data_IF_297829730717
#
_entry.id   IF_297829730717
#
_cell.length_a   1.000
_cell.length_b   1.000
_cell.length_c   1.000
_cell.angle_alpha   90.00
_cell.angle_beta   90.00
_cell.angle_gamma   90.00
#
_symmetry.space_group_name_H-M   'P 1'
#
loop_
_entity.id
_entity.type
_entity.pdbx_description
1 polymer ?
#
# COMPACT_ATOMS: atom_id res chain seq x y z
N UNK A 1 -15.17 -1.68 -3.37
CA UNK A 1 -15.24 -3.10 -3.36
C UNK A 1 -15.68 -3.24 -5.36
N UNK A 2 -16.52 -3.07 -5.27
CA UNK A 2 -16.88 -3.41 -6.77
C UNK A 2 -15.85 -3.10 -8.01
N UNK A 3 -15.30 -1.77 -8.34
CA UNK A 3 -14.01 -1.19 -8.91
C UNK A 3 -12.62 -1.74 -8.78
N UNK A 4 -12.51 -2.70 -7.36
CA UNK A 4 -11.08 -3.18 -7.08
C UNK A 4 -11.57 -5.00 -8.04
N UNK A 5 -13.28 -5.51 -7.34
CA UNK A 5 -12.85 -6.51 -7.95
C UNK A 5 -12.75 -6.46 -9.82
N UNK A 6 -12.95 -5.50 -10.37
CA UNK A 6 -12.39 -5.19 -12.29
C UNK A 6 -11.37 -5.18 -12.42
N UNK A 7 -10.25 -5.25 -10.95
CA UNK A 7 -9.11 -5.52 -11.40
C UNK A 7 -8.70 -6.25 -10.82
N UNK A 8 -8.89 -7.27 -10.77
CA UNK A 8 -8.65 -8.72 -9.89
C UNK A 8 -7.94 -8.39 -8.53
N UNK A 9 -8.46 -7.31 -7.66
CA UNK A 9 -8.12 -6.86 -6.43
C UNK A 9 -9.30 -7.39 -5.58
N UNK A 10 -8.99 -8.01 -4.41
CA UNK A 10 -10.29 -8.58 -3.09
C UNK A 10 -10.13 -7.48 -2.11
N UNK A 11 -10.51 -7.73 -1.14
CA UNK A 11 -10.62 -6.89 0.76
C UNK A 11 -10.83 -7.74 0.94
N UNK A 12 -9.73 -8.20 2.18
CA UNK A 12 -9.83 -9.23 2.89
C UNK A 12 -10.83 -8.78 4.33
N UNK A 13 -10.36 -7.41 4.83
CA UNK A 13 -10.87 -7.42 6.18
C UNK A 13 -11.55 -5.75 5.45
N UNK A 14 -12.77 -5.54 6.31
CA UNK A 14 -12.70 -4.21 6.54
C UNK A 14 -13.30 -3.92 7.76
N UNK A 15 -12.86 -2.94 8.67
CA UNK A 15 -12.81 -2.40 10.14
C UNK A 15 -13.17 -1.15 9.88
N UNK A 16 -14.05 -0.88 10.55
CA UNK A 16 -14.78 0.93 11.24
C UNK A 16 -14.24 0.89 12.65
N UNK A 17 -13.58 1.66 12.81
CA UNK A 17 -13.39 2.78 13.88
C UNK A 17 -14.21 3.75 14.21
N UNK A 18 -14.56 3.31 15.50
CA UNK A 18 -15.05 4.98 16.13
C UNK A 18 -14.31 5.01 17.28
N UNK A 19 -14.53 6.38 17.62
CA UNK A 19 -13.41 6.65 18.58
C UNK A 19 -14.36 7.42 20.29
N UNK A 20 -15.52 7.17 19.79
CA UNK A 20 -16.46 7.23 21.29
C UNK A 20 -16.46 6.23 22.30
N UNK A 21 -16.58 6.48 23.43
CA UNK A 21 -16.27 5.64 24.77
C UNK A 21 -17.38 4.65 24.79
N UNK A 22 -16.96 3.55 25.04
CA UNK A 22 -17.75 2.16 24.71
C UNK A 22 -18.04 1.53 23.95
N UNK A 23 -17.29 2.38 22.65
CA UNK A 23 -17.28 0.96 21.47
C UNK A 23 -16.33 -0.06 21.74
N UNK A 24 -16.60 -1.37 21.17
CA UNK A 24 -16.38 -2.17 21.06
C UNK A 24 -14.83 -2.57 20.45
N UNK A 25 -13.32 -2.79 21.83
CA UNK A 25 -12.38 -2.63 20.90
C UNK A 25 -12.34 -3.40 19.25
N UNK A 26 -12.16 -3.42 18.08
CA UNK A 26 -12.30 -4.44 16.73
C UNK A 26 -11.01 -5.28 17.28
N UNK A 27 -11.63 -6.40 17.05
CA UNK A 27 -10.36 -7.77 16.83
C UNK A 27 -9.77 -7.32 15.96
N UNK A 28 -8.26 -7.19 16.59
CA UNK A 28 -7.25 -6.75 15.10
C UNK A 28 -6.50 -7.74 15.29
N UNK A 29 -6.62 -8.95 15.73
CA UNK A 29 -5.77 -10.43 15.65
C UNK A 29 -5.76 -11.28 13.97
N UNK A 30 -7.09 -10.89 13.34
CA UNK A 30 -7.51 -10.88 11.61
C UNK A 30 -6.19 -9.87 10.89
N UNK A 31 -6.05 -8.71 11.20
CA UNK A 31 -5.04 -8.04 10.22
C UNK A 31 -3.60 -7.94 10.51
N UNK A 32 -2.82 -9.00 11.18
CA UNK A 32 -1.30 -9.15 11.40
C UNK A 32 -0.86 -9.62 10.09
N UNK A 33 -1.48 -10.09 9.09
CA UNK A 33 -0.75 -10.50 7.87
C UNK A 33 -0.72 -9.47 6.65
N UNK A 34 -1.83 -8.36 7.40
CA UNK A 34 -1.98 -7.07 6.16
C UNK A 34 -1.27 -6.25 5.79
N UNK A 35 -0.51 -6.11 4.90
CA UNK A 35 0.40 -5.60 4.80
C UNK A 35 0.23 -4.14 4.19
N UNK A 36 -0.87 -3.65 3.22
CA UNK A 36 -1.88 -2.73 2.82
C UNK A 36 -3.05 -2.08 3.19
N UNK A 37 -2.78 -0.37 4.48
CA UNK A 37 -4.01 -0.76 4.70
C UNK A 37 -4.72 0.48 3.84
N UNK A 38 -5.80 0.54 3.45
CA UNK A 38 -6.98 1.70 2.68
C UNK A 38 -7.68 2.71 4.02
N UNK A 39 -7.40 3.57 4.16
CA UNK A 39 -8.37 4.65 5.27
C UNK A 39 -8.94 5.85 4.66
N UNK A 40 -10.35 6.06 5.33
CA UNK A 40 -10.78 7.27 4.41
C UNK A 40 -11.76 7.31 5.57
N UNK A 41 -10.74 8.85 6.28
CA UNK A 41 -11.36 9.26 7.82
C UNK A 41 -11.06 11.01 7.52
N UNK A 42 -12.09 11.05 8.52
CA UNK A 42 -12.72 12.68 8.25
C UNK A 42 -11.92 13.35 9.54
N UNK A 43 -11.14 14.33 8.58
CA UNK A 43 -10.01 15.39 9.67
C UNK A 43 -8.85 14.78 10.20
N UNK A 44 -8.36 16.19 10.40
CA UNK A 44 -7.11 15.71 10.92
C UNK A 44 -7.12 15.00 12.54
N UNK A 45 -8.32 14.96 13.31
CA UNK A 45 -8.63 14.79 14.68
C UNK A 45 -8.53 12.77 14.63
N UNK A 46 -9.39 12.47 13.91
CA UNK A 46 -9.70 11.23 13.61
C UNK A 46 -8.54 10.62 12.82
N UNK A 47 -7.62 11.10 11.70
CA UNK A 47 -6.13 10.97 11.22
C UNK A 47 -5.37 10.16 12.28
N UNK A 48 -4.96 11.26 13.14
CA UNK A 48 -4.04 11.25 13.92
C UNK A 48 -4.37 10.17 15.16
N UNK A 49 -5.55 10.07 15.66
CA UNK A 49 -6.21 8.92 16.47
C UNK A 49 -5.36 7.53 15.65
N UNK A 50 -6.47 7.10 14.38
CA UNK A 50 -5.90 5.86 13.51
C UNK A 50 -4.06 6.13 13.50
N UNK A 51 -3.60 6.86 13.42
CA UNK A 51 -1.87 6.96 12.86
C UNK A 51 -1.60 6.38 14.64
N UNK A 52 -2.06 6.85 15.72
CA UNK A 52 -1.09 6.04 16.87
C UNK A 52 -1.80 4.81 17.10
N UNK A 53 -3.03 4.37 16.92
CA UNK A 53 -3.73 3.21 16.75
C UNK A 53 -2.81 1.87 15.98
N UNK A 54 -2.35 2.46 14.84
CA UNK A 54 -1.82 1.90 13.89
C UNK A 54 -0.08 1.37 14.06
N UNK A 55 0.05 3.00 14.73
CA UNK A 55 1.87 2.30 15.62
C UNK A 55 1.51 1.24 17.36
N UNK A 56 0.48 1.56 17.70
CA UNK A 56 0.60 1.03 18.94
C UNK A 56 0.19 -0.75 18.80
N UNK A 57 -0.71 -1.07 17.71
CA UNK A 57 -0.76 -2.21 17.08
C UNK A 57 0.54 -2.77 15.91
N UNK A 58 1.57 -2.05 15.95
CA UNK A 58 3.35 -2.36 15.46
C UNK A 58 2.84 -2.41 13.79
N UNK A 59 1.77 -1.21 13.41
CA UNK A 59 1.98 -1.51 11.80
C UNK A 59 2.36 -0.48 11.22
N UNK A 60 3.44 -0.71 11.72
CA UNK A 60 4.83 0.80 10.70
C UNK A 60 6.47 0.27 10.04
N UNK A 61 6.86 0.85 9.81
CA UNK A 61 7.83 0.26 8.88
C UNK A 61 8.09 -0.55 7.24
N UNK A 62 8.77 -1.29 7.07
CA UNK A 62 9.33 -1.36 5.85
C UNK A 62 8.21 -2.44 4.83
N UNK A 63 7.29 -2.71 5.79
CA UNK A 63 6.36 -3.67 5.54
C UNK A 63 4.61 -3.86 5.18
N UNK A 64 4.82 -2.64 5.76
CA UNK A 64 3.22 -2.21 5.43
C UNK A 64 3.10 -0.72 4.90
N UNK A 65 2.29 -0.47 4.04
CA UNK A 65 1.92 0.72 3.54
C UNK A 65 0.25 0.65 3.70
N UNK A 66 0.37 2.51 4.01
CA UNK A 66 -0.75 3.13 4.40
C UNK A 66 -1.07 4.17 3.18
N UNK A 67 -2.21 3.59 2.60
CA UNK A 67 -2.91 4.56 1.33
C UNK A 67 -4.06 5.37 2.19
N UNK A 68 -4.20 6.80 2.12
CA UNK A 68 -4.93 7.23 2.61
C UNK A 68 -5.57 8.56 1.66
N UNK A 69 -6.77 8.70 1.71
CA UNK A 69 -7.70 10.34 1.39
C UNK A 69 -6.98 11.29 2.23
N UNK A 70 -6.24 11.78 2.39
CA UNK A 70 -5.71 13.03 3.14
C UNK A 70 -4.76 13.97 2.44
N UNK A 71 -5.66 15.46 3.54
CA UNK A 71 -5.21 16.69 3.06
C UNK A 71 -4.11 17.53 4.08
N UNK A 72 -3.39 16.74 5.13
CA UNK A 72 -2.87 17.39 6.08
C UNK A 72 -1.33 17.36 5.51
N UNK A 73 -0.86 18.82 6.28
CA UNK A 73 0.69 19.36 6.39
C UNK A 73 1.19 19.17 7.45
N UNK A 74 2.48 18.75 7.53
CA UNK A 74 3.66 18.67 9.11
C UNK A 74 2.91 19.93 9.94
N UNK A 75 2.35 21.04 9.13
CA UNK A 75 1.91 22.23 10.33
C UNK A 75 0.52 21.82 11.08
N UNK A 76 -0.01 20.54 10.51
CA UNK A 76 -1.49 20.15 11.06
C UNK A 76 -0.65 19.21 12.25
N UNK A 77 0.65 19.02 12.18
CA UNK A 77 1.15 17.78 13.46
C UNK A 77 2.08 18.64 14.33
N UNK A 78 2.27 19.95 13.97
CA UNK A 78 3.13 21.11 14.97
C UNK A 78 2.54 21.62 16.34
N UNK A 79 1.14 21.00 16.57
CA UNK A 79 0.60 21.23 18.15
C UNK A 79 -0.08 19.64 18.57
N UNK A 80 0.65 18.84 17.65
CA UNK A 80 -0.13 17.41 18.35
C UNK A 80 0.53 17.44 19.86
N UNK A 81 -1.03 17.58 20.26
CA UNK A 81 -1.48 16.94 21.87
C UNK A 81 -1.58 15.41 22.64
N UNK A 82 -0.62 15.06 23.46
CA UNK A 82 -0.45 13.76 23.00
C UNK A 82 -1.34 13.32 24.16
N UNK A 83 -1.92 14.00 24.87
CA UNK A 83 -3.14 13.85 26.20
C UNK A 83 -4.41 13.21 24.64
N UNK A 84 -4.65 13.99 23.98
CA UNK A 84 -5.86 14.00 22.93
C UNK A 84 -5.52 12.75 21.99
N UNK A 85 -4.35 12.27 21.31
CA UNK A 85 -3.87 11.15 20.58
C UNK A 85 -3.28 10.12 21.40
N UNK A 86 -2.99 9.71 22.30
CA UNK A 86 -2.57 8.92 22.57
C UNK A 86 -0.79 8.44 22.41
N UNK A 87 -0.48 9.27 21.71
CA UNK A 87 0.97 9.44 20.94
C UNK A 87 1.42 10.17 20.94
N UNK A 88 2.96 10.79 20.65
CA UNK A 88 3.71 11.55 20.17
C UNK A 88 3.77 11.81 18.43
N UNK A 89 4.51 12.73 18.29
CA UNK A 89 4.26 13.14 16.82
C UNK A 89 5.35 11.96 16.19
N UNK A 90 6.17 11.80 16.97
CA UNK A 90 7.70 10.68 16.19
C UNK A 90 7.19 9.37 16.10
N UNK A 91 5.65 8.67 16.91
CA UNK A 91 4.87 7.75 16.55
C UNK A 91 4.26 7.72 15.52
N UNK A 92 3.39 8.63 15.25
CA UNK A 92 2.28 9.23 14.46
C UNK A 92 3.39 8.86 13.13
N UNK A 93 4.49 9.46 12.93
CA UNK A 93 5.06 9.97 11.80
C UNK A 93 5.84 8.28 11.32
N UNK A 94 6.11 7.76 12.62
CA UNK A 94 6.57 6.61 11.64
C UNK A 94 5.51 5.27 10.86
N UNK A 95 4.60 5.49 11.27
CA UNK A 95 3.26 5.06 10.46
C UNK A 95 3.52 5.75 9.23
N UNK A 96 3.31 7.50 9.14
CA UNK A 96 3.33 7.83 7.71
C UNK A 96 4.10 7.83 7.18
N UNK A 97 5.92 7.51 7.64
CA UNK A 97 6.84 7.01 6.71
C UNK A 97 6.65 5.96 5.54
N UNK A 98 6.49 6.39 4.02
CA UNK A 98 6.55 5.55 3.18
C UNK A 98 4.85 6.12 2.97
N UNK A 99 4.19 6.83 3.45
CA UNK A 99 2.17 6.83 3.10
C UNK A 99 2.16 7.48 1.86
N UNK A 100 1.07 6.82 1.33
CA UNK A 100 0.65 6.97 0.00
C UNK A 100 -0.41 8.23 0.02
N UNK A 101 -0.61 9.44 0.13
CA UNK A 101 -1.67 10.48 -0.08
C UNK A 101 -2.65 10.48 -1.22
N UNK A 102 -3.53 10.38 -1.56
CA UNK A 102 -4.25 10.74 -2.52
C UNK A 102 -5.30 11.57 -2.21
N UNK A 103 -5.58 12.79 -3.09
CA UNK A 103 -6.44 13.74 -2.79
C UNK A 103 -7.34 14.04 -4.51
N UNK A 104 -8.12 14.52 -4.21
CA UNK A 104 -8.68 15.28 -5.61
C UNK A 104 -7.50 16.47 -6.03
N UNK A 105 -7.40 16.77 -7.14
CA UNK A 105 -6.54 18.36 -7.71
C UNK A 105 -7.33 19.51 -6.84
N UNK A 106 -7.63 19.90 -5.58
CA UNK A 106 -8.22 20.74 -4.77
C UNK A 106 -6.93 21.75 -4.67
N UNK A 107 -6.19 22.00 -5.55
CA UNK A 107 -5.43 23.78 -5.38
C UNK A 107 -4.26 23.97 -4.18
N UNK A 108 -3.97 22.45 -3.37
CA UNK A 108 -2.45 23.22 -2.75
C UNK A 108 -1.08 23.35 -3.54
N UNK A 109 -1.63 22.81 -5.34
CA UNK A 109 -0.69 22.99 -6.18
C UNK A 109 -0.41 23.75 -7.12
N UNK A 110 -1.55 24.91 -7.46
CA UNK A 110 -1.17 25.68 -8.42
C UNK A 110 -0.10 26.14 -8.20
N UNK A 111 0.60 26.20 -7.07
CA UNK A 111 2.25 26.94 -7.05
C UNK A 111 3.35 25.36 -6.89
N UNK A 112 2.68 24.13 -7.14
CA UNK A 112 3.49 23.07 -6.68
C UNK A 112 3.66 22.08 -8.35
N UNK A 113 2.69 22.69 -8.80
CA UNK A 113 2.52 22.22 -10.49
C UNK A 113 4.17 23.23 -10.84
N UNK A 114 4.75 23.02 -11.04
CA UNK A 114 5.88 23.82 -12.42
C UNK A 114 5.27 23.56 -13.64
N UNK A 115 4.07 24.34 -13.81
CA UNK A 115 3.50 25.01 -15.22
C UNK A 115 3.95 25.54 -15.25
N UNK A 116 5.05 25.24 -16.30
CA UNK A 116 5.91 25.98 -17.78
C UNK A 116 5.15 25.46 -18.73
N UNK A 117 3.82 24.87 -18.48
CA UNK A 117 3.16 24.59 -20.07
C UNK A 117 1.83 25.74 -20.44
N UNK A 118 1.52 26.34 -19.59
CA UNK A 118 0.36 27.43 -19.76
C UNK A 118 0.59 28.74 -18.71
N UNK A 119 1.04 29.57 -19.89
CA UNK A 119 1.45 30.85 -19.41
C UNK A 119 0.07 31.52 -18.78
N UNK A 120 -0.48 31.61 -19.38
CA UNK A 120 -1.99 32.30 -18.93
C UNK A 120 -2.85 31.73 -17.37
N UNK A 121 -2.70 30.43 -17.15
CA UNK A 121 -2.87 30.32 -15.90
C UNK A 121 -2.22 30.59 -14.67
N UNK A 122 -1.11 30.61 -14.98
CA UNK A 122 0.15 31.03 -14.10
C UNK A 122 0.28 32.30 -13.71
N UNK A 123 -0.24 33.41 -14.44
CA UNK A 123 -0.30 34.89 -14.34
C UNK A 123 -1.57 34.97 -13.40
N UNK A 124 -3.05 34.63 -14.20
CA UNK A 124 -3.96 34.32 -13.81
C UNK A 124 -3.87 34.05 -11.95
N UNK A 125 -3.32 33.06 -11.52
CA UNK A 125 -3.25 31.99 -10.03
C UNK A 125 -2.43 33.57 -9.30
N UNK A 126 -1.11 34.09 -10.03
CA UNK A 126 -0.79 35.34 -9.10
C UNK A 126 -1.13 36.23 -9.17
N UNK A 127 -2.05 36.81 -10.06
CA UNK A 127 -3.19 38.12 -9.89
C UNK A 127 -4.19 38.03 -8.82
N UNK A 128 -5.00 36.02 -8.47
CA UNK A 128 -5.53 36.15 -7.66
C UNK A 128 -4.99 35.89 -5.94
N UNK A 129 -4.04 35.40 -6.18
CA UNK A 129 -2.61 35.10 -5.04
C UNK A 129 -2.83 36.19 -3.78
N UNK A 130 -2.82 37.34 -4.08
CA UNK A 130 -2.71 38.35 -3.07
C UNK A 130 -4.38 38.62 -2.53
N UNK A 131 -5.76 38.33 -3.25
CA UNK A 131 -6.50 38.21 -3.41
C UNK A 131 -7.26 37.22 -2.04
N UNK A 132 -6.69 36.25 -2.32
CA UNK A 132 -6.49 35.03 -1.55
C UNK A 132 -6.10 35.27 -0.13
N UNK A 133 -5.35 35.80 0.35
CA UNK A 133 -4.29 35.99 1.44
C UNK A 133 -5.77 36.84 2.47
N UNK A 134 -7.01 37.59 1.51
CA UNK A 134 -7.90 38.43 2.76
C UNK A 134 -8.76 37.25 2.96
N UNK A 135 -8.88 35.92 2.70
CA UNK A 135 -9.62 35.21 3.15
C UNK A 135 -9.62 34.55 4.37
N UNK A 136 -10.43 35.37 5.19
CA UNK A 136 -10.22 34.73 6.78
C UNK A 136 -9.80 33.10 7.28
N UNK A 137 -10.51 32.61 6.09
CA UNK A 137 -10.42 30.99 6.74
C UNK A 137 -9.60 30.44 5.44
N UNK A 138 -8.40 29.62 6.55
CA UNK A 138 -7.31 29.31 5.61
C UNK A 138 -7.86 27.78 4.61
N UNK A 139 -8.65 27.28 5.42
CA UNK A 139 -9.22 26.07 4.79
C UNK A 139 -9.90 26.20 3.62
N UNK A 140 -10.97 27.25 3.38
CA UNK A 140 -11.78 28.15 2.05
C UNK A 140 -10.34 28.26 1.14
N UNK A 141 -9.48 28.68 0.97
CA UNK A 141 -8.14 29.50 0.50
C UNK A 141 -7.90 28.40 -0.66
N UNK A 142 -7.90 27.07 -0.18
CA UNK A 142 -7.91 25.92 -1.20
C UNK A 142 -8.95 26.24 -2.54
N UNK A 143 -10.45 26.02 -2.33
CA UNK A 143 -11.27 26.03 -2.81
C UNK A 143 -11.36 27.13 -4.24
N UNK A 144 -10.68 28.11 -4.28
CA UNK A 144 -10.73 29.71 -4.84
C UNK A 144 -10.57 29.22 -6.62
N UNK A 145 -9.62 28.27 -6.97
CA UNK A 145 -9.54 27.95 -8.42
C UNK A 145 -10.55 26.98 -8.94
N UNK A 146 -11.13 26.33 -8.23
CA UNK A 146 -12.39 25.65 -7.95
C UNK A 146 -13.75 26.42 -8.41
N UNK A 147 -13.73 27.14 -7.22
CA UNK A 147 -14.85 28.26 -7.80
C UNK A 147 -14.61 29.12 -9.26
N UNK A 148 -13.53 29.67 -9.13
CA UNK A 148 -13.64 30.45 -10.33
C UNK A 148 -14.04 29.73 -11.71
N UNK A 149 -13.25 28.79 -11.64
CA UNK A 149 -13.67 27.58 -12.90
C UNK A 149 -15.16 27.48 -13.26
N UNK A 150 -15.88 27.13 -11.85
CA UNK A 150 -17.11 27.00 -11.47
C UNK A 150 -18.11 28.48 -12.50
N UNK A 151 -17.32 29.47 -12.31
CA UNK A 151 -18.39 30.84 -12.43
C UNK A 151 -17.92 30.63 -14.12
N UNK A 152 -16.43 30.50 -14.78
CA UNK A 152 -16.59 30.74 -15.84
C UNK A 152 -17.34 29.09 -16.66
N UNK A 153 -17.70 28.35 -16.10
CA UNK A 153 -18.13 26.92 -16.42
C UNK A 153 -19.88 27.76 -16.98
N UNK A 154 -20.54 27.87 -15.29
CA UNK A 154 -21.65 28.76 -15.88
C UNK A 154 -21.82 29.83 -16.93
N UNK A 155 -20.78 30.31 -16.98
CA UNK A 155 -20.52 31.75 -18.02
C UNK A 155 -21.26 31.29 -19.80
N UNK A 156 -19.71 30.28 -19.83
CA UNK A 156 -19.64 29.28 -21.11
C UNK A 156 -20.89 28.97 -21.47
N UNK A 157 -21.73 28.24 -20.36
CA UNK A 157 -22.98 27.66 -21.00
C UNK A 157 -24.24 28.69 -20.50
N UNK A 158 -24.01 29.80 -20.26
CA UNK A 158 -25.29 30.89 -20.97
C UNK A 158 -25.06 31.28 -21.69
N UNK A 159 -23.81 31.80 -22.61
CA UNK A 159 -23.39 31.70 -23.55
C UNK A 159 -23.51 31.01 -25.35
N UNK A 160 -23.62 29.44 -24.83
CA UNK A 160 -23.79 28.76 -25.34
C UNK A 160 -25.54 28.53 -25.93
N UNK A 161 -26.41 28.77 -24.83
CA UNK A 161 -27.58 29.10 -24.34
C UNK A 161 -28.08 30.03 -25.48
N UNK A 162 -27.58 31.37 -25.42
CA UNK A 162 -27.77 32.55 -25.41
C UNK A 162 -27.98 32.12 -26.99
N UNK A 163 -26.97 31.64 -27.89
CA UNK A 163 -26.76 31.41 -29.14
C UNK A 163 -27.77 29.72 -29.79
N UNK A 164 -28.26 29.42 -28.85
CA UNK A 164 -29.18 28.19 -28.94
C UNK A 164 -30.40 28.96 -29.33
N UNK A 165 -31.47 29.69 -28.12
CA UNK A 165 -32.04 30.12 -28.23
C UNK A 165 -31.86 31.23 -28.67
N UNK A 166 -32.83 31.31 -29.87
CA UNK A 166 -32.64 32.30 -30.67
C UNK A 166 -33.50 33.38 -30.33
N UNK A 167 -33.77 33.52 -29.42
CA UNK A 167 -34.83 34.86 -28.89
C UNK A 167 -34.76 34.91 -27.17
N UNK A 168 -33.52 36.01 -27.27
CA UNK A 168 -32.91 36.44 -26.01
C UNK A 168 -33.94 36.95 -24.94
N UNK A 169 -35.28 37.16 -25.60
CA UNK A 169 -36.22 37.94 -24.72
C UNK A 169 -37.31 36.95 -23.72
N UNK A 170 -37.07 35.69 -24.23
CA UNK A 170 -37.46 34.06 -23.61
C UNK A 170 -36.41 34.03 -22.16
N UNK A 171 -35.21 34.55 -21.97
CA UNK A 171 -34.12 34.28 -21.55
C UNK A 171 -34.33 35.18 -20.58
N UNK A 172 -34.25 37.09 -20.84
CA UNK A 172 -34.68 37.86 -19.90
C UNK A 172 -36.17 37.62 -19.02
N UNK A 173 -37.17 36.88 -19.69
CA UNK A 173 -38.28 36.81 -19.38
C UNK A 173 -38.41 35.69 -17.95
N UNK A 174 -37.75 35.39 -18.55
CA UNK A 174 -37.54 33.69 -17.21
C UNK A 174 -38.25 34.27 -16.17
N UNK A 175 -38.90 32.95 -15.90
CA UNK A 175 -39.97 32.92 -14.14
C UNK A 175 -39.68 31.36 -13.56
N UNK A 176 -39.71 31.26 -12.93
CA UNK A 176 -39.29 29.99 -12.27
C UNK A 176 -40.43 29.00 -11.94
N UNK A 177 -41.02 28.30 -12.41
CA UNK A 177 -42.13 26.68 -12.69
C UNK A 177 -43.08 27.38 -13.90
N UNK A 178 -42.67 28.35 -14.70
CA UNK A 178 -43.44 28.24 -15.65
C UNK A 178 -43.21 26.97 -16.88
N UNK A 179 -44.24 26.34 -17.36
CA UNK A 179 -44.19 25.24 -17.77
C UNK A 179 -43.56 25.49 -19.22
N UNK A 180 -43.40 27.12 -19.92
CA UNK A 180 -43.02 27.25 -21.14
C UNK A 180 -41.40 27.27 -21.00
N UNK A 181 -40.74 27.56 -19.78
CA UNK A 181 -39.17 27.84 -19.12
C UNK A 181 -38.38 26.64 -19.06
N UNK A 182 -38.95 25.72 -19.03
CA UNK A 182 -38.93 24.17 -18.93
C UNK A 182 -37.71 23.36 -20.08
N UNK A 183 -38.05 23.96 -21.15
CA UNK A 183 -36.98 23.48 -22.34
C UNK A 183 -36.08 24.70 -22.32
N UNK A 184 -36.30 25.98 -21.86
CA UNK A 184 -34.38 26.66 -21.51
C UNK A 184 -33.91 25.91 -20.28
N UNK A 185 -34.43 25.21 -19.44
CA UNK A 185 -33.55 24.95 -18.23
C UNK A 185 -32.90 23.49 -18.71
N UNK A 186 -33.59 23.04 -19.63
CA UNK A 186 -33.02 21.84 -20.05
C UNK A 186 -32.01 21.98 -21.03
N UNK A 187 -32.11 23.02 -22.01
CA UNK A 187 -31.09 23.66 -22.66
C UNK A 187 -29.92 24.70 -22.25
N UNK A 188 -30.04 25.05 -21.02
CA UNK A 188 -28.61 25.78 -20.26
C UNK A 188 -28.56 24.10 -19.81
N UNK A 189 -28.79 23.18 -18.95
CA UNK A 189 -28.56 22.12 -18.52
C UNK A 189 -27.54 21.13 -18.90
N UNK A 190 -28.15 20.70 -20.68
CA UNK A 190 -26.91 19.92 -21.88
C UNK A 190 -26.37 21.37 -22.12
N UNK A 191 -26.20 22.30 -22.10
CA UNK A 191 -25.20 23.31 -22.34
C UNK A 191 -23.48 23.21 -21.53
N UNK A 192 -24.41 23.40 -19.81
CA UNK A 192 -23.74 22.98 -19.36
C UNK A 192 -22.74 21.80 -19.00
N UNK A 193 -23.16 20.49 -19.19
CA UNK A 193 -22.93 19.56 -19.23
C UNK A 193 -22.01 19.03 -20.83
N UNK A 194 -21.93 20.61 -21.75
CA UNK A 194 -21.05 20.19 -23.11
C UNK A 194 -20.02 21.66 -22.20
N UNK A 195 -20.11 21.91 -21.74
CA UNK A 195 -18.70 22.78 -21.03
C UNK A 195 -17.57 21.72 -20.95
N UNK A 196 -16.66 22.13 -21.42
CA UNK A 196 -14.99 21.22 -21.50
C UNK A 196 -13.88 22.35 -21.86
N UNK A 197 -13.06 22.99 -20.49
CA UNK A 197 -11.87 23.62 -20.90
C UNK A 197 -11.06 23.70 -19.71
N UNK A 198 -9.52 24.55 -20.14
CA UNK A 198 -8.55 24.13 -19.29
C UNK A 198 -8.67 25.81 -18.26
N UNK A 199 -8.98 25.38 -17.17
CA UNK A 199 -9.32 26.24 -16.26
C UNK A 199 -8.16 26.18 -14.61
N UNK A 200 -8.00 26.94 -13.78
CA UNK A 200 -7.02 26.99 -12.60
C UNK A 200 -6.50 26.25 -12.20
N UNK A 201 -7.95 25.15 -11.90
CA UNK A 201 -7.87 24.12 -11.41
C UNK A 201 -7.74 22.18 -12.44
N UNK A 202 -6.87 23.20 -14.06
CA UNK A 202 -6.81 22.09 -14.47
C UNK A 202 -8.12 21.89 -15.46
N UNK A 203 -8.17 20.72 -16.20
CA UNK A 203 -9.20 20.41 -17.41
C UNK A 203 -10.70 20.35 -16.67
N UNK A 204 -11.15 21.15 -17.27
CA UNK A 204 -12.67 21.03 -16.74
C UNK A 204 -13.83 20.57 -17.14
N UNK A 205 -14.28 19.72 -16.79
CA UNK A 205 -15.25 18.57 -17.87
C UNK A 205 -16.75 17.82 -16.75
N UNK A 206 -17.79 18.08 -17.15
CA UNK A 206 -18.81 17.26 -16.67
C UNK A 206 -18.86 15.78 -16.98
N UNK A 207 -18.61 14.61 -16.37
CA UNK A 207 -19.49 13.33 -16.47
C UNK A 207 -20.87 13.24 -17.29
N UNK A 208 -20.95 13.17 -18.74
CA UNK A 208 -22.57 13.71 -18.74
C UNK A 208 -23.45 12.68 -18.10
N UNK A 209 -23.27 11.22 -18.54
CA UNK A 209 -24.24 10.12 -17.43
C UNK A 209 -24.24 10.85 -16.04
N UNK A 210 -23.56 11.01 -15.15
CA UNK A 210 -23.90 11.14 -13.80
C UNK A 210 -23.83 12.93 -13.46
N UNK A 211 -23.89 14.21 -14.44
CA UNK A 211 -23.38 15.30 -13.94
C UNK A 211 -22.74 15.67 -13.51
N UNK A 212 -21.58 15.07 -12.82
CA UNK A 212 -20.71 15.06 -12.05
C UNK A 212 -19.29 15.73 -12.78
N UNK A 213 -18.84 17.08 -12.28
CA UNK A 213 -17.78 17.35 -12.69
C UNK A 213 -16.32 16.57 -12.23
N UNK A 214 -16.08 16.29 -12.72
CA UNK A 214 -14.21 15.08 -13.29
C UNK A 214 -13.33 15.92 -12.72
N UNK A 215 -11.99 15.17 -12.00
CA UNK A 215 -11.21 15.90 -11.37
C UNK A 215 -9.89 14.91 -11.51
N UNK A 216 -8.90 15.16 -11.97
CA UNK A 216 -7.80 14.43 -11.84
C UNK A 216 -7.24 14.51 -10.22
N UNK A 217 -6.96 13.03 -9.86
CA UNK A 217 -5.77 12.61 -8.36
C UNK A 217 -4.57 12.73 -8.14
N UNK A 218 -4.57 13.62 -7.40
CA UNK A 218 -2.95 13.68 -6.83
C UNK A 218 -2.15 12.67 -6.12
N UNK A 219 -1.09 12.58 -6.36
CA UNK A 219 -0.40 11.31 -5.58
C UNK A 219 0.73 12.05 -5.11
N UNK A 220 0.87 11.43 -3.95
CA UNK A 220 1.74 12.04 -3.19
C UNK A 220 2.68 10.51 -2.20
N UNK A 221 3.87 10.66 -1.68
CA UNK A 221 4.58 10.11 -0.94
C UNK A 221 5.16 10.42 0.63
N UNK A 222 4.45 10.70 1.74
CA UNK A 222 4.89 11.06 2.81
C UNK A 222 6.46 10.77 3.13
N UNK A 223 7.38 11.05 3.71
CA UNK A 223 8.54 11.08 4.01
C UNK A 223 8.52 10.72 5.80
N UNK A 224 9.74 10.76 6.35
CA UNK A 224 9.75 10.35 7.83
C UNK A 224 9.54 11.63 8.51
N UNK A 225 9.44 13.06 8.23
CA UNK A 225 9.00 13.57 8.53
C UNK A 225 7.51 14.56 8.88
N UNK A 226 6.74 13.60 7.82
CA UNK A 226 5.79 13.70 7.12
C UNK A 226 5.14 14.88 6.28
N UNK A 227 6.35 15.20 5.53
CA UNK A 227 6.44 16.06 4.42
C UNK A 227 6.00 15.10 2.86
N UNK A 228 4.86 15.69 2.53
CA UNK A 228 4.32 15.14 1.45
C UNK A 228 4.57 15.25 0.45
N UNK A 229 5.45 14.89 -0.66
CA UNK A 229 6.30 14.78 -2.01
C UNK A 229 5.22 14.71 -3.16
N UNK A 230 5.36 15.26 -3.49
CA UNK A 230 4.11 14.86 -5.30
C UNK A 230 5.17 13.87 -6.12
N UNK A 231 4.63 12.99 -6.43
CA UNK A 231 5.10 11.83 -7.16
C UNK A 231 4.06 11.71 -8.93
N UNK A 232 2.99 12.39 -8.88
CA UNK A 232 2.47 12.27 -9.57
C UNK A 232 0.96 12.21 -9.46
N UNK A 233 -0.02 11.75 -10.91
CA UNK A 233 -1.22 12.16 -10.67
C UNK A 233 -2.08 10.77 -11.62
N UNK A 234 -3.34 10.65 -11.34
CA UNK A 234 -4.26 9.87 -11.92
C UNK A 234 -4.90 10.53 -12.92
N UNK A 235 -4.64 10.98 -14.50
CA UNK A 235 -5.30 11.22 -15.15
C UNK A 235 -6.74 10.65 -15.41
N UNK A 236 -7.96 11.30 -14.80
CA UNK A 236 -9.48 10.29 -15.05
C UNK A 236 -9.65 10.17 -16.52
N UNK A 237 -9.35 11.25 -17.72
CA UNK A 237 -9.81 11.06 -18.53
C UNK A 237 -9.44 10.08 -19.53
N UNK A 238 -8.01 9.53 -19.05
CA UNK A 238 -7.42 8.90 -20.08
C UNK A 238 -7.22 7.15 -19.33
N UNK A 239 -7.54 7.49 -18.20
CA UNK A 239 -7.69 6.70 -16.87
C UNK A 239 -5.96 5.72 -16.25
N UNK A 240 -4.86 6.64 -16.80
CA UNK A 240 -3.62 6.30 -16.55
C UNK A 240 -3.08 6.94 -15.09
N UNK A 241 -1.93 6.62 -14.44
CA UNK A 241 -1.25 6.98 -14.05
C UNK A 241 0.05 7.87 -14.48
N UNK A 242 0.02 9.03 -14.22
CA UNK A 242 1.27 9.94 -14.71
C UNK A 242 2.17 10.25 -13.48
N UNK A 243 3.51 9.59 -13.64
CA UNK A 243 4.44 9.92 -12.57
C UNK A 243 5.61 10.45 -13.06
N UNK A 244 6.32 10.76 -12.01
CA UNK A 244 7.79 11.72 -11.93
C UNK A 244 8.56 10.13 -11.81
N UNK A 245 9.10 9.42 -12.70
CA UNK A 245 10.17 8.44 -11.93
C UNK A 245 10.78 8.74 -11.22
N UNK A 246 11.68 9.39 -10.90
CA UNK A 246 12.53 9.72 -10.09
C UNK A 246 11.99 10.28 -8.44
N UNK A 247 11.10 10.22 -8.16
CA UNK A 247 10.28 11.03 -6.87
C UNK A 247 9.58 9.49 -6.38
N UNK A 248 9.26 8.59 -7.14
CA UNK A 248 8.53 7.53 -6.55
C UNK A 248 9.45 6.40 -5.99
N UNK A 249 10.12 6.83 -4.69
CA UNK A 249 11.46 5.49 -4.38
C UNK A 249 10.91 5.96 -2.73
N UNK A 250 10.39 4.39 -2.41
CA UNK A 250 10.61 4.20 -0.93
C UNK A 250 11.77 4.44 0.02
N UNK A 251 12.29 5.61 0.14
CA UNK A 251 14.19 6.08 0.09
C UNK A 251 14.13 5.28 1.72
N UNK A 252 13.22 5.41 2.80
CA UNK A 252 13.07 5.13 4.02
C UNK A 252 12.85 3.54 4.31
N UNK A 253 12.28 2.61 3.03
CA UNK A 253 11.94 1.23 3.23
C UNK A 253 13.01 0.79 2.12
N UNK A 254 13.88 1.29 2.05
CA UNK A 254 15.10 0.38 1.33
C UNK A 254 14.67 0.48 -0.63
N UNK A 255 13.62 1.33 -0.56
CA UNK A 255 13.93 1.82 -2.33
C UNK A 255 12.41 0.94 -2.89
N UNK A 256 12.07 -0.30 -2.68
CA UNK A 256 11.10 -0.96 -2.84
C UNK A 256 9.19 -1.03 -2.36
N UNK A 257 8.53 -0.77 -2.90
CA UNK A 257 7.09 -0.88 -2.64
C UNK A 257 7.00 -2.25 -1.55
N UNK A 258 6.66 -2.40 -0.36
CA UNK A 258 6.37 -3.72 0.55
C UNK A 258 5.64 -4.42 -0.05
N UNK A 259 5.84 -6.15 -0.08
CA UNK A 259 5.08 -6.73 -0.87
C UNK A 259 3.53 -7.10 -0.20
N UNK A 260 3.19 -7.52 -0.85
CA UNK A 260 1.31 -7.80 0.11
C UNK A 260 1.42 -9.12 0.88
N UNK A 261 1.78 -10.50 0.50
CA UNK A 261 2.45 -11.22 1.34
C UNK A 261 3.81 -11.21 1.49
N UNK A 262 4.16 -12.65 2.59
CA UNK A 262 5.72 -12.81 2.19
C UNK A 262 5.71 -13.93 1.49
N UNK A 263 6.91 -13.87 1.26
CA UNK A 263 7.45 -14.95 0.26
C UNK A 263 7.75 -16.40 0.70
N UNK A 264 6.77 -17.75 1.14
CA UNK A 264 7.08 -19.19 1.63
C UNK A 264 8.60 -19.10 0.67
N UNK A 265 9.58 -19.27 0.90
CA UNK A 265 10.22 -20.21 0.82
C UNK A 265 10.79 -21.64 1.59
N UNK A 266 10.71 -22.91 1.16
CA UNK A 266 10.57 -24.42 1.48
C UNK A 266 12.37 -24.43 1.53
N UNK A 267 12.85 -24.60 2.36
CA UNK A 267 14.13 -24.60 2.30
C UNK A 267 14.11 -26.21 2.55
N UNK A 268 14.37 -27.39 2.29
CA UNK A 268 15.22 -28.62 2.29
C UNK A 268 15.87 -28.52 3.74
N UNK A 269 15.07 -28.83 4.98
CA UNK A 269 16.65 -29.26 6.17
C UNK A 269 17.48 -30.09 5.56
N UNK A 270 18.30 -29.96 5.62
CA UNK A 270 19.59 -31.17 5.16
C UNK A 270 20.09 -31.68 6.39
N UNK A 271 20.70 -32.32 7.10
CA UNK A 271 21.69 -32.80 8.01
C UNK A 271 22.76 -32.42 7.49
N UNK A 272 23.85 -31.83 8.65
CA UNK A 272 25.06 -30.92 8.29
C UNK A 272 26.15 -32.19 7.66
N UNK A 273 26.93 -31.58 6.97
CA UNK A 273 28.03 -32.45 6.27
C UNK A 273 28.98 -33.01 7.13
N UNK A 274 29.08 -32.38 8.56
CA UNK A 274 29.72 -32.61 9.46
C UNK A 274 28.77 -33.97 10.50
N UNK A 275 28.36 -33.86 10.66
CA UNK A 275 27.26 -35.32 11.13
C UNK A 275 26.90 -36.08 10.53
N UNK A 276 26.95 -36.00 9.04
CA UNK A 276 27.57 -37.39 7.89
C UNK A 276 28.74 -37.87 7.95
N UNK A 277 29.72 -36.82 8.10
CA UNK A 277 30.99 -37.83 7.90
C UNK A 277 31.79 -37.83 9.39
N UNK A 278 31.26 -37.56 10.23
CA UNK A 278 31.38 -38.62 11.84
C UNK A 278 30.78 -39.76 11.88
N UNK A 279 29.73 -39.68 11.44
CA UNK A 279 28.78 -40.72 11.48
C UNK A 279 29.41 -42.16 10.48
N UNK A 280 29.71 -41.49 9.10
CA UNK A 280 30.54 -42.64 8.33
C UNK A 280 31.48 -42.74 8.49
N UNK A 281 32.46 -42.32 9.13
CA UNK A 281 33.77 -42.26 10.13
C UNK A 281 33.29 -43.86 10.69
N UNK A 282 32.62 -43.19 12.28
CA UNK A 282 32.11 -44.58 13.31
C UNK A 282 31.84 -45.47 12.53
N UNK A 283 30.67 -45.63 11.61
CA UNK A 283 30.19 -46.61 11.03
C UNK A 283 31.14 -47.61 10.09
N UNK A 284 31.77 -46.91 9.34
CA UNK A 284 33.14 -47.80 8.75
C UNK A 284 34.24 -48.38 9.58
N UNK A 285 34.91 -47.93 10.49
CA UNK A 285 35.54 -48.25 11.31
C UNK A 285 35.22 -49.45 12.27
N UNK A 286 33.39 -49.12 12.39
CA UNK A 286 33.12 -50.60 13.42
C UNK A 286 32.53 -51.95 11.94
N UNK A 287 32.50 -51.59 10.93
CA UNK A 287 33.04 -52.89 9.73
C UNK A 287 33.81 -53.12 10.48
N UNK A 288 34.85 -52.30 10.29
CA UNK A 288 36.71 -52.74 9.75
C UNK A 288 36.85 -53.76 10.73
N UNK A 289 36.28 -53.54 12.43
CA UNK A 289 37.01 -54.04 13.17
C UNK A 289 36.45 -55.43 13.57
N UNK A 290 34.40 -55.46 13.26
CA UNK A 290 34.03 -56.27 12.84
C UNK A 290 34.69 -57.54 11.87
N UNK A 291 35.36 -57.20 11.10
CA UNK A 291 36.04 -57.79 9.84
C UNK A 291 37.58 -58.29 10.69
N UNK A 292 38.07 -57.49 10.90
CA UNK A 292 39.20 -58.30 12.01
C UNK A 292 38.91 -59.25 12.88
N UNK A 293 38.16 -58.88 13.94
CA UNK A 293 37.63 -59.98 14.55
C UNK A 293 37.28 -61.43 14.32
N UNK A 294 36.30 -61.45 13.09
CA UNK A 294 36.07 -62.50 12.26
C UNK A 294 36.96 -62.96 11.76
N UNK A 295 38.50 -62.44 11.41
CA UNK A 295 39.56 -62.91 10.33
C UNK A 295 40.58 -63.95 11.59
N UNK A 296 40.38 -62.76 12.89
CA UNK A 296 41.15 -63.32 13.81
C UNK A 296 40.60 -64.77 14.62
N UNK A 297 39.38 -64.55 14.56
CA UNK A 297 38.76 -65.75 15.07
C UNK A 297 38.37 -66.79 14.15
N UNK A 298 38.57 -66.81 12.55
CA UNK A 298 38.83 -67.60 11.72
C UNK A 298 40.54 -68.53 11.75
N UNK A 299 41.26 -67.49 11.94
CA UNK A 299 42.81 -67.94 12.01
C UNK A 299 43.00 -69.15 13.22
N UNK A 300 42.51 -68.47 14.35
CA UNK A 300 42.97 -69.01 15.77
C UNK A 300 42.16 -69.54 16.20
N UNK A 301 41.00 -70.33 15.14
CA UNK A 301 40.55 -71.20 15.35
C UNK A 301 40.19 -72.25 15.68
N UNK A 302 41.81 -72.97 16.24
CA UNK A 302 42.28 -74.30 16.90
C UNK A 302 42.53 -74.03 18.21
N UNK A 303 43.18 -72.89 18.91
CA UNK A 303 43.32 -72.57 20.54
C UNK A 303 42.35 -72.96 21.15
N UNK A 304 42.81 -74.08 22.13
CA UNK A 304 42.31 -74.12 23.16
C UNK A 304 40.98 -73.01 23.91
N UNK A 305 41.02 -72.45 23.93
CA UNK A 305 40.37 -71.25 24.72
C UNK A 305 39.22 -70.63 23.76
N UNK A 306 39.49 -71.05 22.61
CA UNK A 306 38.57 -70.39 21.62
C UNK A 306 37.49 -71.39 21.49
N UNK A 307 37.62 -73.17 21.96
CA UNK A 307 36.92 -73.60 21.67
C UNK A 307 35.79 -73.92 22.56
N UNK A 308 35.75 -73.43 23.49
CA UNK A 308 34.78 -73.63 24.75
C UNK A 308 33.80 -72.82 24.89
N UNK A 309 34.05 -71.71 24.23
CA UNK A 309 32.79 -71.19 24.31
C UNK A 309 31.75 -70.57 23.13
N UNK A 310 30.56 -70.12 23.32
CA UNK A 310 29.75 -70.23 22.01
C UNK A 310 29.89 -69.60 21.01
N UNK A 311 30.41 -70.24 20.51
CA UNK A 311 31.28 -69.42 18.72
C UNK A 311 30.08 -69.34 17.56
N UNK A 312 29.01 -69.69 17.67
CA UNK A 312 28.10 -69.72 16.78
C UNK A 312 27.21 -67.97 17.27
N UNK A 313 27.20 -68.12 18.70
CA UNK A 313 26.25 -67.10 19.00
C UNK A 313 27.36 -65.89 18.77
N UNK A 314 28.53 -66.22 18.98
CA UNK A 314 29.89 -65.05 19.05
C UNK A 314 29.86 -64.20 17.17
N UNK A 315 29.57 -65.42 16.46
CA UNK A 315 29.59 -65.28 14.84
C UNK A 315 28.26 -63.98 14.90
N UNK A 316 27.01 -64.81 15.23
CA UNK A 316 25.54 -64.12 14.71
C UNK A 316 26.10 -62.98 15.65
N UNK A 317 26.60 -62.44 16.79
CA UNK A 317 26.59 -61.04 17.68
C UNK A 317 27.42 -59.89 16.17
N UNK A 318 28.26 -60.69 16.05
CA UNK A 318 29.43 -59.62 14.94
C UNK A 318 28.95 -59.22 13.92
N UNK A 319 28.00 -60.83 13.02
CA UNK A 319 27.24 -60.28 12.08
C UNK A 319 26.35 -59.20 11.77
N UNK A 320 25.03 -59.33 12.81
CA UNK A 320 24.01 -58.56 13.19
C UNK A 320 24.87 -57.26 13.73
N UNK A 321 26.01 -56.52 14.23
CA UNK A 321 27.17 -55.62 13.96
C UNK A 321 27.60 -54.89 12.46
N UNK A 322 27.82 -56.03 11.84
CA UNK A 322 28.07 -55.31 10.23
C UNK A 322 26.52 -55.09 9.99
N UNK A 323 25.59 -55.31 9.82
CA UNK A 323 24.03 -55.15 8.92
C UNK A 323 24.15 -53.39 9.64
N UNK A 324 24.08 -53.99 11.05
CA UNK A 324 23.54 -52.19 11.51
C UNK A 324 24.45 -51.23 10.83
N UNK A 325 25.50 -51.19 11.30
CA UNK A 325 26.77 -50.51 10.55
C UNK A 325 26.47 -49.77 9.33
N UNK A 326 26.17 -50.96 8.72
CA UNK A 326 25.89 -50.80 6.77
C UNK A 326 24.48 -50.71 6.99
N UNK A 327 23.55 -50.38 7.61
CA UNK A 327 22.59 -49.68 7.27
C UNK A 327 22.61 -48.67 7.81
N UNK A 328 23.12 -48.09 8.47
CA UNK A 328 23.58 -46.38 8.79
C UNK A 328 23.83 -46.28 7.82
N UNK A 329 24.88 -46.46 7.04
CA UNK A 329 25.54 -46.14 6.19
C UNK A 329 24.65 -45.73 4.61
N UNK A 330 23.54 -46.68 4.71
CA UNK A 330 22.93 -47.01 3.48
C UNK A 330 21.77 -45.53 3.93
N UNK A 331 21.12 -45.34 4.96
CA UNK A 331 20.69 -44.30 5.20
C UNK A 331 20.91 -42.96 5.52
N UNK A 332 22.50 -42.87 5.68
CA UNK A 332 22.88 -41.77 5.26
C UNK A 332 23.09 -41.66 3.59
N UNK A 333 22.92 -42.74 2.52
CA UNK A 333 23.43 -41.90 1.62
C UNK A 333 22.11 -41.36 0.52
N UNK A 334 20.65 -41.84 1.45
CA UNK A 334 19.85 -41.66 1.17
C UNK A 334 19.06 -40.51 1.64
N UNK A 335 19.77 -39.49 3.15
CA UNK A 335 19.80 -38.50 3.17
C UNK A 335 20.37 -37.33 2.40
N UNK A 336 21.30 -38.21 1.58
CA UNK A 336 22.03 -36.77 0.60
C UNK A 336 21.52 -36.82 -0.88
N UNK A 337 20.79 -37.22 -1.05
CA UNK A 337 19.48 -37.00 -2.55
C UNK A 337 18.58 -36.65 -2.02
#
# INVERSE_FOLDING_TARGET
RNELKKRNATVDADVLFTFDEGSPDVIWEPLKDIRVFVSFTPGTLTFGKLLCKLHNLGFYGRQYVLLTYFFARISDWDSIDESVYGCNKKEMLQVLDGALGCSQMVTTLVGMYDNDKHFSTKQTYNDLKPLVKLIPTAGLRYYQPIVYDSVWAIAMAINATIRQEHDIDEIKNYKHRNSKNKTLLESLYGNLLDVEFEGLSGKYYYEKSTGVRQFDSYIGLFDSNGRLTYIGYFDKQNSNIVTKPDDVVWKSKGGAAPLDEEIKQYERKRISKTTIIVLSVFAGFGILLALIYVLYAIVHRNHIMIKDEWRIMTYVIVFGCIILDTYVLIHIADLQT
#
